data_IF_068140707108
#
_entry.id   IF_068140707108
#
_cell.length_a   1.000
_cell.length_b   1.000
_cell.length_c   1.000
_cell.angle_alpha   90.00
_cell.angle_beta   90.00
_cell.angle_gamma   90.00
#
_symmetry.space_group_name_H-M   'P 1'
#
loop_
_entity.id
_entity.type
_entity.pdbx_description
1 polymer ?
#
# COMPACT_ATOMS: atom_id res chain seq x y z
N UNK A 1 -22.10 -29.24 102.22
CA UNK A 1 -21.59 -27.95 102.61
C UNK A 1 -21.00 -27.36 101.18
N UNK A 2 -21.45 -25.95 101.01
CA UNK A 2 -21.20 -25.50 99.98
C UNK A 2 -19.63 -24.83 100.07
N UNK A 3 -18.75 -25.13 98.82
CA UNK A 3 -18.24 -23.54 98.60
C UNK A 3 -16.57 -24.32 98.06
N UNK A 4 -16.26 -24.87 96.61
CA UNK A 4 -15.41 -23.55 95.58
C UNK A 4 -13.96 -24.09 95.95
N UNK A 5 -13.19 -23.77 94.92
CA UNK A 5 -12.64 -23.37 93.74
C UNK A 5 -11.36 -24.12 93.11
N UNK A 6 -11.51 -23.60 91.82
CA UNK A 6 -9.75 -23.54 90.88
C UNK A 6 -9.02 -24.70 90.55
N UNK A 7 -8.49 -25.17 89.76
CA UNK A 7 -8.50 -24.14 88.37
C UNK A 7 -7.89 -25.15 87.35
N UNK A 8 -8.08 -25.42 86.47
CA UNK A 8 -6.96 -25.37 84.72
C UNK A 8 -7.57 -26.30 83.69
N UNK A 9 -8.09 -25.83 82.53
CA UNK A 9 -8.53 -26.01 81.58
C UNK A 9 -7.03 -25.70 80.59
N UNK A 10 -7.23 -26.58 79.92
CA UNK A 10 -6.32 -26.65 78.79
C UNK A 10 -6.87 -26.15 77.26
N UNK A 11 -7.34 -25.58 76.70
CA UNK A 11 -7.38 -25.08 75.52
C UNK A 11 -6.67 -25.67 74.37
N UNK A 12 -6.76 -26.86 73.69
CA UNK A 12 -6.35 -27.49 72.53
C UNK A 12 -7.15 -26.33 71.29
N UNK A 13 -6.10 -25.54 70.71
CA UNK A 13 -7.04 -24.58 69.52
C UNK A 13 -6.65 -25.64 68.24
N UNK A 14 -7.66 -26.06 67.97
CA UNK A 14 -8.17 -26.54 66.48
C UNK A 14 -8.51 -26.11 65.54
N UNK A 15 -7.00 -25.33 64.63
CA UNK A 15 -7.48 -24.34 63.61
C UNK A 15 -8.28 -25.43 62.51
N UNK A 16 -9.78 -25.53 62.45
CA UNK A 16 -10.00 -26.17 61.32
C UNK A 16 -10.07 -25.06 60.09
N UNK A 17 -9.32 -25.38 59.16
CA UNK A 17 -9.01 -25.18 57.88
C UNK A 17 -10.04 -25.87 56.96
N UNK A 18 -11.33 -24.55 56.79
CA UNK A 18 -12.03 -24.91 55.71
C UNK A 18 -11.38 -24.68 54.42
N UNK A 19 -10.62 -25.24 53.68
CA UNK A 19 -10.68 -24.61 52.32
C UNK A 19 -11.84 -25.21 51.34
N UNK A 20 -12.52 -24.22 51.30
CA UNK A 20 -14.05 -24.11 50.80
C UNK A 20 -12.93 -24.13 49.17
N UNK A 21 -12.83 -25.45 48.29
CA UNK A 21 -12.39 -25.31 47.06
C UNK A 21 -13.19 -24.39 45.96
N UNK A 22 -12.90 -23.49 45.98
CA UNK A 22 -13.59 -22.33 44.66
C UNK A 22 -13.25 -23.36 43.47
N UNK A 23 -14.09 -24.31 42.96
CA UNK A 23 -14.00 -24.96 41.73
C UNK A 23 -14.33 -23.42 40.94
N UNK A 24 -12.91 -22.65 40.52
CA UNK A 24 -12.83 -22.42 39.44
C UNK A 24 -13.28 -23.12 37.95
N UNK A 25 -14.59 -22.74 37.48
CA UNK A 25 -15.00 -23.69 36.57
C UNK A 25 -14.43 -22.91 35.57
N UNK A 26 -13.32 -23.08 35.15
CA UNK A 26 -12.32 -22.58 33.71
C UNK A 26 -12.50 -23.53 32.66
N UNK A 27 -14.16 -23.86 32.21
CA UNK A 27 -14.91 -24.44 31.09
C UNK A 27 -15.57 -23.44 30.30
N UNK A 28 -15.20 -22.92 29.15
CA UNK A 28 -15.77 -22.47 28.29
C UNK A 28 -17.37 -22.97 28.54
N UNK A 29 -18.54 -22.30 28.04
CA UNK A 29 -19.65 -23.12 27.22
C UNK A 29 -19.28 -24.01 26.15
N UNK A 30 -20.22 -25.31 26.33
CA UNK A 30 -20.02 -26.08 24.79
C UNK A 30 -20.26 -25.25 23.36
N UNK A 31 -19.42 -25.78 22.18
CA UNK A 31 -19.47 -25.27 20.91
C UNK A 31 -20.47 -26.41 20.25
N UNK A 32 -20.83 -26.40 19.25
CA UNK A 32 -21.47 -27.23 18.37
C UNK A 32 -21.20 -26.72 16.99
N UNK A 33 -20.22 -26.81 16.04
CA UNK A 33 -20.50 -26.92 14.67
C UNK A 33 -20.85 -27.61 14.09
N UNK A 34 -21.16 -27.23 12.70
CA UNK A 34 -22.48 -27.86 12.05
C UNK A 34 -21.69 -27.99 10.42
N UNK A 35 -20.96 -28.88 9.80
CA UNK A 35 -20.57 -28.49 8.71
C UNK A 35 -21.07 -29.66 7.42
N UNK A 36 -22.42 -29.05 6.28
CA UNK A 36 -22.21 -29.69 5.16
C UNK A 36 -21.92 -29.32 4.23
N UNK A 37 -20.91 -30.08 3.30
CA UNK A 37 -20.23 -30.74 2.37
C UNK A 37 -21.68 -30.16 1.20
N UNK A 38 -22.71 -30.68 0.71
CA UNK A 38 -23.41 -30.80 -0.07
C UNK A 38 -24.59 -29.24 -0.21
N UNK A 39 -24.12 -28.27 1.49
CA UNK A 39 -24.71 -27.17 1.09
C UNK A 39 -24.09 -26.18 0.72
N UNK A 40 -24.87 -24.76 -0.12
CA UNK A 40 -24.15 -23.35 -0.54
C UNK A 40 -22.67 -23.65 -0.99
N UNK A 41 -22.86 -24.92 -2.24
CA UNK A 41 -21.55 -24.86 -2.81
C UNK A 41 -21.14 -23.84 -4.01
N UNK A 42 -20.43 -23.14 -4.09
CA UNK A 42 -19.32 -21.89 -4.24
C UNK A 42 -17.93 -22.28 -4.83
N UNK A 43 -17.19 -21.77 -5.92
CA UNK A 43 -15.95 -22.01 -5.81
C UNK A 43 -15.49 -20.93 -5.03
N UNK A 44 -14.18 -21.01 -4.21
CA UNK A 44 -13.59 -20.26 -3.97
C UNK A 44 -12.43 -20.02 -4.74
N UNK A 45 -12.16 -18.28 -5.04
CA UNK A 45 -11.38 -17.71 -5.94
C UNK A 45 -10.08 -17.63 -4.91
N UNK A 46 -9.12 -18.84 -5.43
CA UNK A 46 -7.28 -18.49 -4.50
C UNK A 46 -6.86 -17.10 -4.56
N UNK A 47 -6.99 -16.12 -5.68
CA UNK A 47 -6.64 -14.68 -5.22
C UNK A 47 -7.11 -13.70 -3.89
N UNK A 48 -7.79 -14.50 -3.36
CA UNK A 48 -7.88 -14.25 -1.94
C UNK A 48 -6.81 -14.40 -0.72
N UNK A 49 -6.07 -14.69 -1.46
CA UNK A 49 -4.99 -15.51 -0.76
C UNK A 49 -3.52 -14.59 -1.39
N UNK A 50 -4.06 -13.46 -2.24
CA UNK A 50 -2.79 -12.77 -2.69
C UNK A 50 -2.00 -11.93 -1.02
N UNK A 51 -1.00 -10.99 -1.78
CA UNK A 51 0.17 -10.58 -1.11
C UNK A 51 0.31 -9.36 -1.75
N UNK A 52 1.52 -8.46 -1.33
CA UNK A 52 2.23 -7.60 -1.93
C UNK A 52 3.40 -7.45 -1.26
N UNK A 53 4.24 -7.04 -2.18
CA UNK A 53 5.62 -7.02 -2.40
C UNK A 53 6.32 -8.22 -1.12
N UNK A 54 5.82 -9.27 -1.91
CA UNK A 54 6.68 -11.01 -1.35
C UNK A 54 7.93 -11.33 -2.18
N UNK A 55 9.12 -12.02 -1.38
CA UNK A 55 9.85 -11.94 -2.69
C UNK A 55 9.10 -13.67 -3.25
N UNK A 56 10.36 -14.03 -3.96
CA UNK A 56 9.82 -15.40 -4.83
C UNK A 56 9.61 -16.49 -3.37
N UNK A 57 10.49 -16.41 -2.49
CA UNK A 57 10.78 -17.49 -1.47
C UNK A 57 9.28 -17.39 -0.91
N UNK A 58 9.35 -16.32 -0.14
CA UNK A 58 7.41 -15.55 0.45
C UNK A 58 6.85 -16.30 0.02
N UNK A 59 6.39 -16.24 -1.50
CA UNK A 59 5.45 -16.45 -2.74
C UNK A 59 5.18 -18.32 -2.36
N UNK A 60 6.51 -18.71 -2.68
CA UNK A 60 6.40 -20.69 -2.09
C UNK A 60 6.14 -20.79 -1.02
N UNK A 61 6.45 -19.96 0.01
CA UNK A 61 6.47 -20.81 1.43
C UNK A 61 4.82 -20.70 1.96
N UNK A 62 4.21 -18.72 1.21
CA UNK A 62 2.64 -19.19 1.45
C UNK A 62 2.23 -19.83 0.61
N UNK A 63 2.50 -19.96 -0.88
CA UNK A 63 1.92 -20.88 -2.12
C UNK A 63 0.56 -19.48 -1.84
N UNK A 64 1.24 -18.56 -2.20
CA UNK A 64 0.54 -17.17 -2.44
C UNK A 64 0.38 -16.78 -3.60
N UNK A 65 -0.77 -17.27 -4.65
CA UNK A 65 -1.07 -16.78 -5.84
C UNK A 65 -1.01 -15.75 -6.55
N UNK A 66 -0.98 -14.71 -6.05
CA UNK A 66 -1.28 -13.44 -6.49
C UNK A 66 -0.18 -12.31 -5.74
N UNK A 67 0.77 -11.74 -6.14
CA UNK A 67 1.42 -10.41 -6.02
C UNK A 67 1.54 -8.83 -6.10
N UNK A 68 1.02 -8.10 -5.21
CA UNK A 68 0.68 -6.76 -5.83
C UNK A 68 1.54 -5.81 -5.69
N UNK A 69 2.24 -5.12 -7.00
CA UNK A 69 2.88 -3.73 -6.79
C UNK A 69 2.13 -2.80 -6.78
N UNK A 70 1.89 -2.24 -5.48
CA UNK A 70 1.06 -0.86 -5.50
C UNK A 70 1.25 0.41 -4.56
N UNK A 71 0.69 0.79 -4.18
CA UNK A 71 0.47 1.92 -3.00
C UNK A 71 1.25 3.00 -3.03
N UNK A 72 1.08 4.15 -2.29
CA UNK A 72 1.36 5.74 -2.58
C UNK A 72 2.23 6.12 -3.83
N UNK A 73 4.07 5.15 -3.59
CA UNK A 73 5.26 5.79 -4.86
C UNK A 73 4.83 5.60 -5.85
N UNK A 74 3.63 4.02 -5.86
CA UNK A 74 3.73 3.47 -7.23
C UNK A 74 2.51 4.59 -8.22
N UNK A 75 2.21 5.55 -7.56
CA UNK A 75 1.25 6.69 -7.90
C UNK A 75 1.87 7.56 -8.60
N UNK A 76 3.67 7.75 -8.87
CA UNK A 76 4.34 8.56 -9.27
C UNK A 76 5.90 7.77 -10.14
N UNK A 77 5.71 6.47 -10.38
CA UNK A 77 6.27 5.56 -10.90
C UNK A 77 6.86 6.27 -11.97
N UNK A 78 7.75 6.62 -12.51
CA UNK A 78 8.54 6.57 -13.97
C UNK A 78 9.20 5.50 -14.46
N UNK A 79 8.85 4.97 -15.36
CA UNK A 79 8.67 3.87 -15.99
C UNK A 79 9.98 3.73 -17.05
N UNK A 80 10.45 5.24 -17.33
CA UNK A 80 11.25 5.58 -18.82
C UNK A 80 12.58 5.45 -17.57
N UNK A 81 12.28 6.01 -16.38
CA UNK A 81 13.80 6.18 -16.03
C UNK A 81 13.87 5.24 -14.49
N UNK A 82 13.14 4.62 -14.26
CA UNK A 82 12.70 3.05 -13.25
C UNK A 82 13.36 3.99 -12.09
N UNK A 83 12.40 5.22 -11.70
CA UNK A 83 12.17 5.38 -10.28
C UNK A 83 10.84 6.41 -10.34
N UNK A 84 10.86 6.82 -8.52
CA UNK A 84 9.16 7.33 -8.20
C UNK A 84 9.55 8.50 -7.22
N UNK A 85 8.74 9.07 -7.07
CA UNK A 85 8.43 10.10 -5.83
C UNK A 85 8.10 9.46 -4.57
N UNK A 86 8.68 9.38 -3.36
CA UNK A 86 8.30 9.09 -2.42
C UNK A 86 7.17 9.77 -1.71
N UNK A 87 6.02 11.01 -2.64
CA UNK A 87 5.13 11.17 -1.66
C UNK A 87 5.60 11.99 -0.06
N UNK A 88 4.37 12.37 0.46
CA UNK A 88 4.01 12.75 1.52
C UNK A 88 5.26 11.71 2.94
N UNK A 89 4.93 10.17 2.20
CA UNK A 89 6.00 9.38 2.90
C UNK A 89 7.23 9.36 3.20
N UNK A 90 7.88 9.78 2.29
CA UNK A 90 9.12 10.54 2.63
C UNK A 90 9.84 12.19 1.33
N UNK A 91 9.62 13.08 2.41
CA UNK A 91 9.89 14.22 1.73
C UNK A 91 9.30 14.53 0.56
N UNK A 92 8.52 13.82 -0.06
CA UNK A 92 8.61 14.58 -1.29
C UNK A 92 9.95 13.98 -2.75
N UNK A 93 10.18 13.32 -2.00
CA UNK A 93 11.44 12.81 -2.96
C UNK A 93 11.56 12.10 -4.03
N UNK A 94 12.11 12.49 -5.61
CA UNK A 94 12.05 11.84 -6.51
C UNK A 94 13.51 11.14 -6.49
N UNK A 95 13.50 9.74 -6.28
CA UNK A 95 14.52 8.84 -6.13
C UNK A 95 14.46 7.98 -7.14
N UNK A 96 15.65 7.61 -7.97
CA UNK A 96 15.73 6.46 -8.84
C UNK A 96 16.30 4.97 -8.06
N UNK A 97 15.91 4.41 -9.07
CA UNK A 97 16.36 2.77 -8.37
C UNK A 97 17.48 2.65 -9.04
N UNK A 98 17.74 1.48 -8.35
CA UNK A 98 19.55 0.74 -8.60
C UNK A 98 19.59 0.99 -10.38
N UNK A 99 19.08 0.27 -10.68
CA UNK A 99 18.62 0.47 -12.21
C UNK A 99 18.24 1.56 -13.25
N UNK A 100 19.09 1.84 -13.93
CA UNK A 100 18.61 2.61 -15.05
C UNK A 100 17.80 2.30 -16.35
N UNK A 101 17.54 1.05 -16.02
CA UNK A 101 16.47 0.06 -17.81
C UNK A 101 14.92 0.81 -17.35
N UNK A 102 15.14 1.03 -18.66
CA UNK A 102 12.88 1.38 -18.31
C UNK A 102 12.43 0.08 -18.04
N UNK A 103 11.46 0.05 -17.06
CA UNK A 103 10.66 -0.64 -16.73
C UNK A 103 11.15 -1.96 -16.28
N UNK A 104 12.46 -1.62 -15.93
CA UNK A 104 12.95 -2.79 -15.21
C UNK A 104 12.57 -3.54 -13.51
N UNK A 105 11.96 -2.28 -12.85
CA UNK A 105 11.14 -2.51 -11.88
C UNK A 105 9.79 -3.49 -11.62
N UNK A 106 8.86 -3.02 -13.03
CA UNK A 106 8.06 -3.93 -13.50
C UNK A 106 8.30 -5.07 -13.85
N UNK A 107 9.27 -5.73 -14.70
CA UNK A 107 9.71 -6.64 -14.99
C UNK A 107 10.66 -7.54 -13.95
N UNK A 108 11.25 -6.91 -13.10
CA UNK A 108 11.73 -8.09 -12.28
C UNK A 108 10.61 -8.62 -10.96
N UNK A 109 9.60 -7.80 -10.98
CA UNK A 109 8.63 -7.96 -10.34
C UNK A 109 7.69 -8.77 -10.88
N UNK A 110 7.10 -8.84 -11.97
CA UNK A 110 6.22 -10.05 -13.13
C UNK A 110 7.78 -11.35 -12.86
N UNK A 111 8.77 -11.09 -13.02
CA UNK A 111 10.16 -12.49 -13.00
C UNK A 111 9.40 -12.98 -11.55
N UNK A 112 10.08 -12.84 -10.62
CA UNK A 112 9.99 -12.85 -9.28
C UNK A 112 8.44 -13.65 -8.97
N UNK A 113 7.07 -13.04 -9.10
CA UNK A 113 5.51 -13.62 -9.17
C UNK A 113 5.68 -14.68 -10.32
N UNK A 114 5.97 -15.09 -11.16
CA UNK A 114 6.49 -16.07 -12.00
C UNK A 114 6.90 -17.23 -11.58
N UNK A 115 8.03 -17.14 -11.11
CA UNK A 115 9.24 -18.01 -10.61
C UNK A 115 8.74 -18.80 -9.39
N UNK A 116 7.85 -17.85 -8.69
CA UNK A 116 6.74 -19.01 -7.40
C UNK A 116 5.89 -19.38 -7.85
N UNK A 117 5.38 -19.56 -9.61
CA UNK A 117 3.51 -20.50 -10.15
C UNK A 117 2.73 -18.63 -9.56
N UNK A 118 3.01 -17.65 -9.17
CA UNK A 118 2.37 -16.31 -8.91
C UNK A 118 1.97 -15.46 -10.19
N UNK A 119 0.86 -14.75 -10.03
CA UNK A 119 0.14 -13.98 -10.93
C UNK A 119 0.67 -12.36 -10.14
N UNK A 120 1.58 -11.58 -11.21
CA UNK A 120 2.13 -9.99 -10.82
C UNK A 120 0.54 -9.47 -11.27
N UNK A 121 0.67 -8.00 -10.50
CA UNK A 121 -0.39 -7.43 -10.57
C UNK A 121 0.68 -5.36 -10.55
N UNK A 122 0.21 -4.97 -11.40
CA UNK A 122 1.29 -3.69 -11.17
C UNK A 122 0.22 -2.20 -12.05
N UNK A 123 0.93 -1.36 -10.61
CA UNK A 123 -0.16 0.21 -10.86
C UNK A 123 0.16 0.64 -11.93
N UNK A 124 -0.70 1.25 -12.65
CA UNK A 124 -0.28 2.00 -13.72
C UNK A 124 -0.44 3.65 -13.17
N UNK A 125 0.32 4.47 -13.63
CA UNK A 125 -0.33 5.90 -12.75
C UNK A 125 -1.19 6.62 -13.58
N UNK A 126 -2.32 7.42 -12.95
CA UNK A 126 -3.50 8.53 -13.02
C UNK A 126 -2.73 9.69 -13.08
N UNK A 127 -1.79 9.69 -11.72
CA UNK A 127 -1.48 11.29 -12.30
C UNK A 127 -0.80 12.19 -12.93
N UNK A 128 -1.03 13.12 -13.50
CA UNK A 128 0.04 13.67 -14.59
C UNK A 128 1.42 14.13 -14.27
N UNK A 129 1.86 13.86 -13.38
CA UNK A 129 2.74 13.87 -13.05
C UNK A 129 4.04 12.52 -12.05
N UNK A 130 4.77 12.30 -12.59
CA UNK A 130 5.58 10.85 -12.51
C UNK A 130 6.90 11.35 -11.92
N UNK A 131 7.45 10.75 -11.55
CA UNK A 131 8.97 11.46 -10.84
C UNK A 131 10.28 11.55 -11.90
N UNK A 132 10.83 13.16 -11.79
CA UNK A 132 12.04 13.24 -12.60
C UNK A 132 13.60 12.94 -11.91
N UNK A 133 14.27 12.40 -12.32
CA UNK A 133 15.55 12.61 -12.03
C UNK A 133 16.21 13.58 -12.32
N UNK A 134 17.88 13.94 -11.66
CA UNK A 134 18.61 15.33 -11.83
C UNK A 134 19.82 14.39 -12.76
N UNK A 135 20.36 14.99 -13.18
CA UNK A 135 22.18 15.07 -13.69
C UNK A 135 22.34 13.49 -12.78
N UNK A 136 22.82 12.88 -13.45
CA UNK A 136 23.57 11.26 -12.91
C UNK A 136 22.16 10.55 -12.30
N UNK A 137 21.03 10.44 -12.75
CA UNK A 137 19.90 9.85 -11.84
C UNK A 137 20.10 10.65 -10.37
N UNK A 138 20.76 11.63 -10.11
CA UNK A 138 21.05 12.04 -8.54
C UNK A 138 19.44 12.49 -8.13
N UNK A 139 19.30 12.58 -7.07
CA UNK A 139 17.75 12.57 -6.00
C UNK A 139 17.30 14.08 -6.57
N UNK A 140 15.78 14.34 -7.15
CA UNK A 140 15.59 15.68 -6.31
C UNK A 140 14.04 15.71 -5.93
N UNK A 141 13.88 17.11 -5.67
CA UNK A 141 12.74 17.17 -3.99
C UNK A 141 11.85 18.33 -4.32
N UNK A 142 10.61 18.15 -4.52
CA UNK A 142 9.21 18.86 -4.61
C UNK A 142 9.39 20.24 -3.99
N UNK A 143 9.97 20.08 -2.76
CA UNK A 143 9.59 21.05 -1.93
C UNK A 143 11.19 21.92 -1.10
N UNK A 144 12.31 21.87 -2.20
CA UNK A 144 13.58 22.85 -1.91
C UNK A 144 13.61 23.36 -0.52
N UNK A 145 14.00 23.59 0.42
CA UNK A 145 14.10 24.25 1.52
C UNK A 145 15.19 25.88 0.74
N UNK A 146 15.96 25.75 -0.08
CA UNK A 146 16.42 26.97 -0.40
C UNK A 146 16.00 27.49 -1.59
N UNK A 147 14.79 27.01 -2.26
CA UNK A 147 13.85 27.42 -3.00
C UNK A 147 12.43 28.29 -2.50
N UNK A 148 12.08 27.32 -1.12
CA UNK A 148 10.96 27.81 -0.67
C UNK A 148 10.84 28.27 0.20
N UNK A 149 12.36 28.39 1.53
CA UNK A 149 12.22 28.57 2.35
C UNK A 149 12.13 27.61 3.75
N UNK A 150 12.06 28.02 5.09
CA UNK A 150 12.47 27.70 6.05
C UNK A 150 11.38 26.25 6.35
N UNK A 151 11.18 25.24 6.48
CA UNK A 151 10.42 24.17 6.70
C UNK A 151 10.22 23.25 8.36
N UNK A 152 9.22 22.67 8.62
CA UNK A 152 9.09 22.46 9.75
C UNK A 152 10.08 20.78 9.58
N UNK A 153 10.32 20.67 8.84
CA UNK A 153 10.87 19.18 8.75
C UNK A 153 11.55 18.91 6.91
N UNK A 154 12.85 17.90 6.90
CA UNK A 154 13.51 17.88 6.29
C UNK A 154 14.17 16.32 6.10
N UNK A 155 14.29 15.95 5.45
CA UNK A 155 15.26 14.73 5.46
C UNK A 155 17.24 14.86 5.38
N UNK A 156 17.21 15.27 6.68
CA UNK A 156 18.45 15.94 7.28
C UNK A 156 19.53 14.91 7.11
N UNK A 157 19.27 13.65 6.88
CA UNK A 157 20.33 12.53 7.05
C UNK A 157 20.69 12.51 5.71
N UNK A 158 19.65 12.27 4.44
CA UNK A 158 20.04 11.70 2.90
C UNK A 158 20.06 13.32 2.35
N UNK A 159 18.92 13.79 2.26
CA UNK A 159 18.78 15.13 1.37
C UNK A 159 18.35 16.37 2.57
N UNK A 160 19.79 16.76 2.96
CA UNK A 160 19.16 17.92 3.80
C UNK A 160 18.21 19.53 3.20
N UNK A 161 18.31 19.75 2.07
CA UNK A 161 17.86 20.15 0.93
C UNK A 161 15.95 20.03 1.21
N UNK A 162 15.85 18.78 0.87
CA UNK A 162 14.20 18.26 1.17
C UNK A 162 13.42 18.18 2.27
N UNK A 163 12.65 19.50 1.96
CA UNK A 163 11.91 19.52 2.94
C UNK A 163 9.96 19.02 2.80
N UNK A 164 9.42 19.22 4.10
CA UNK A 164 8.14 18.23 4.14
C UNK A 164 7.33 19.22 3.96
N UNK A 165 7.10 20.14 3.10
CA UNK A 165 6.19 21.18 2.27
C UNK A 165 5.85 21.89 3.38
N UNK A 166 6.04 22.14 4.52
CA UNK A 166 5.24 22.86 5.68
C UNK A 166 5.92 23.93 6.10
N UNK A 167 5.86 25.34 5.25
CA UNK A 167 6.63 26.36 6.59
C UNK A 167 6.54 26.28 8.07
N UNK A 168 7.67 26.76 8.58
CA UNK A 168 7.36 27.12 10.07
C UNK A 168 6.47 27.94 10.99
N UNK A 169 5.75 28.38 9.84
CA UNK A 169 4.39 28.91 10.53
C UNK A 169 3.19 28.03 10.56
N UNK A 170 3.12 26.69 10.26
CA UNK A 170 2.38 25.03 10.38
C UNK A 170 1.72 25.62 9.19
N UNK A 171 1.71 26.93 8.09
CA UNK A 171 1.09 26.08 6.77
C UNK A 171 1.79 26.14 5.83
N UNK A 172 0.98 24.98 4.89
CA UNK A 172 1.39 24.33 3.71
C UNK A 172 2.08 25.38 2.31
N UNK A 173 3.21 25.17 2.43
CA UNK A 173 4.10 25.35 0.98
C UNK A 173 3.35 25.50 -0.63
N UNK A 174 2.13 26.28 -0.69
CA UNK A 174 1.42 26.23 -1.61
C UNK A 174 2.00 27.18 -2.87
N UNK A 175 2.19 26.59 -4.47
CA UNK A 175 2.42 27.06 -5.52
C UNK A 175 4.14 26.64 -6.16
N UNK A 176 4.36 25.54 -5.30
CA UNK A 176 5.75 24.91 -5.59
C UNK A 176 5.65 24.57 -7.31
N UNK A 177 6.66 24.95 -8.07
CA UNK A 177 6.58 24.22 -9.27
C UNK A 177 6.87 22.34 -9.44
N UNK A 178 5.97 21.84 -9.62
CA UNK A 178 5.84 20.57 -9.74
C UNK A 178 6.88 19.53 -10.47
N UNK A 179 7.51 20.74 -11.82
CA UNK A 179 8.62 20.29 -12.15
C UNK A 179 10.02 20.49 -11.38
N UNK A 180 10.07 20.77 -10.44
CA UNK A 180 11.28 20.54 -9.24
C UNK A 180 11.45 18.85 -9.51
N UNK A 181 10.70 18.15 -9.05
CA UNK A 181 11.19 16.78 -8.90
C UNK A 181 10.34 16.38 -10.16
N UNK A 182 9.58 16.28 -10.73
CA UNK A 182 8.80 15.66 -11.48
C UNK A 182 8.15 16.05 -12.96
N UNK A 183 7.87 15.08 -13.83
CA UNK A 183 7.99 15.65 -15.11
C UNK A 183 6.62 15.09 -15.72
N UNK A 184 5.93 15.77 -16.71
CA UNK A 184 4.49 15.29 -17.06
C UNK A 184 4.27 13.71 -17.66
N UNK A 185 2.88 13.91 -17.26
CA UNK A 185 2.61 11.82 -17.60
C UNK A 185 1.17 12.14 -18.53
N UNK A 186 1.04 10.93 -18.69
CA UNK A 186 -0.57 10.85 -19.30
C UNK A 186 -0.83 9.42 -19.79
N UNK A 187 -2.22 9.14 -20.06
CA UNK A 187 -1.97 7.73 -20.52
C UNK A 187 -1.24 7.33 -21.99
N UNK A 188 -0.99 7.87 -22.77
CA UNK A 188 0.28 7.72 -23.97
C UNK A 188 1.57 7.56 -23.39
N UNK A 189 1.85 8.12 -22.88
CA UNK A 189 3.19 8.05 -21.97
C UNK A 189 3.20 7.19 -20.92
N UNK A 190 1.98 6.17 -20.63
CA UNK A 190 2.21 5.13 -19.83
C UNK A 190 1.39 3.84 -20.67
N UNK A 191 1.10 4.23 -22.07
CA UNK A 191 0.61 3.19 -23.14
C UNK A 191 2.07 2.66 -23.24
N UNK A 192 3.17 3.55 -23.41
CA UNK A 192 4.63 3.02 -23.99
C UNK A 192 5.09 2.20 -22.94
N UNK A 193 4.48 1.78 -21.89
CA UNK A 193 5.06 1.25 -20.63
C UNK A 193 4.08 -0.07 -20.76
N UNK A 194 2.93 0.02 -21.23
CA UNK A 194 2.31 -0.99 -21.31
C UNK A 194 2.39 -1.90 -22.75
N UNK A 195 2.80 -1.07 -23.97
CA UNK A 195 3.54 -1.99 -24.99
C UNK A 195 4.97 -2.87 -24.30
N UNK A 196 5.83 -1.97 -23.41
CA UNK A 196 6.96 -2.61 -23.27
C UNK A 196 6.74 -3.67 -22.43
N UNK A 197 5.92 -4.15 -21.70
CA UNK A 197 5.12 -5.17 -20.74
C UNK A 197 4.57 -6.19 -21.96
N UNK A 198 4.17 -5.95 -23.18
CA UNK A 198 3.35 -6.72 -23.69
C UNK A 198 4.44 -7.49 -24.51
N UNK A 199 5.67 -6.29 -25.20
CA UNK A 199 6.62 -6.86 -26.15
C UNK A 199 7.33 -7.78 -25.18
N UNK A 200 7.87 -7.70 -23.69
CA UNK A 200 8.63 -8.15 -22.87
C UNK A 200 8.11 -9.66 -22.64
N UNK A 201 7.06 -9.97 -22.34
CA UNK A 201 5.94 -10.82 -21.28
C UNK A 201 4.55 -11.63 -22.20
N UNK A 202 4.44 -10.61 -23.74
CA UNK A 202 3.25 -11.30 -24.13
C UNK A 202 2.00 -10.48 -23.50
N UNK A 203 0.93 -10.97 -24.46
CA UNK A 203 -0.50 -10.12 -23.84
C UNK A 203 -0.52 -11.59 -22.41
N UNK A 204 -1.70 -11.15 -21.97
CA UNK A 204 -2.50 -12.11 -20.71
C UNK A 204 -3.01 -13.48 -21.41
N UNK A 205 -3.48 -13.12 -22.67
CA UNK A 205 -3.95 -14.58 -23.70
C UNK A 205 -2.79 -15.39 -23.48
N UNK A 206 -1.30 -14.60 -23.96
CA UNK A 206 -0.13 -15.71 -24.05
C UNK A 206 0.56 -15.62 -22.58
N UNK A 207 -0.01 -15.59 -21.71
CA UNK A 207 0.44 -15.85 -20.09
C UNK A 207 1.46 -14.86 -19.96
N UNK A 208 1.53 -13.30 -20.32
CA UNK A 208 1.99 -12.01 -19.75
C UNK A 208 1.48 -11.19 -18.92
N UNK A 209 1.15 -10.29 -18.41
CA UNK A 209 1.07 -9.54 -17.13
C UNK A 209 -0.55 -9.50 -17.08
N UNK A 210 -1.66 -10.20 -16.52
CA UNK A 210 -2.44 -10.18 -16.43
C UNK A 210 -3.15 -9.12 -15.47
N UNK A 211 -2.85 -8.29 -14.72
CA UNK A 211 -3.75 -7.60 -13.76
C UNK A 211 -3.17 -6.08 -13.82
N UNK A 212 -3.68 -5.03 -14.23
CA UNK A 212 -3.45 -3.92 -14.52
C UNK A 212 -4.30 -3.27 -13.50
N UNK A 213 -3.41 -2.67 -12.39
CA UNK A 213 -4.48 -1.41 -11.46
C UNK A 213 -3.94 -0.07 -11.46
N UNK A 214 -4.95 0.44 -11.71
CA UNK A 214 -5.13 1.94 -11.71
C UNK A 214 -4.62 2.82 -10.64
N UNK A 215 -3.51 3.22 -11.05
CA UNK A 215 -2.78 4.17 -9.44
C UNK A 215 -3.96 3.40 -8.21
N UNK A 216 -3.85 4.66 -7.22
CA UNK A 216 -3.58 4.06 -5.58
C UNK A 216 -4.50 5.24 -5.25
N UNK A 217 -6.12 5.13 -4.23
CA UNK A 217 -6.47 6.05 -3.55
C UNK A 217 -6.17 7.53 -3.73
N UNK A 218 -7.07 7.64 -5.03
CA UNK A 218 -7.05 9.04 -5.70
C UNK A 218 -7.89 9.93 -5.10
N UNK A 219 -8.92 9.75 -4.33
CA UNK A 219 -10.15 10.88 -3.45
C UNK A 219 -8.71 11.44 -2.14
N UNK A 220 -8.00 11.03 -2.29
CA UNK A 220 -6.63 11.85 -1.20
C UNK A 220 -5.47 11.59 -1.63
N UNK A 221 -5.22 12.28 -2.83
CA UNK A 221 -3.87 12.59 -3.91
C UNK A 221 -3.85 14.00 -3.43
N UNK A 222 -5.06 14.61 -2.94
CA UNK A 222 -4.31 16.27 -2.54
C UNK A 222 -3.92 16.12 -1.03
N UNK A 223 -3.77 14.71 -0.63
CA UNK A 223 -2.98 15.14 1.34
C UNK A 223 -1.52 14.27 0.41
N UNK A 224 -2.02 13.17 -0.32
CA UNK A 224 -0.61 12.03 -0.45
C UNK A 224 0.37 12.76 -1.81
N UNK A 225 -0.12 13.03 -2.26
CA UNK A 225 0.50 13.82 -3.59
C UNK A 225 0.49 15.05 -3.48
N UNK A 226 0.50 15.99 -2.73
CA UNK A 226 0.43 17.18 -2.23
C UNK A 226 1.36 18.54 -3.68
N UNK A 227 2.38 17.59 -3.59
CA UNK A 227 3.54 18.56 -4.36
C UNK A 227 3.02 18.71 -5.97
N UNK A 228 1.98 17.73 -6.19
CA UNK A 228 1.74 17.76 -7.79
C UNK A 228 0.24 17.84 -7.99
N UNK A 229 -1.09 17.30 -7.20
CA UNK A 229 -2.03 17.02 -7.07
C UNK A 229 -2.68 17.72 -5.54
N UNK A 230 -2.74 19.41 -5.32
CA UNK A 230 -2.79 19.62 -3.66
C UNK A 230 -4.20 19.81 -3.80
N UNK A 231 -5.24 20.16 -5.15
CA UNK A 231 -6.70 19.98 -5.11
C UNK A 231 -7.44 18.53 -5.00
N UNK A 232 -8.25 18.26 -4.31
CA UNK A 232 -8.89 16.75 -4.79
C UNK A 232 -9.09 16.69 -5.73
N UNK A 233 -9.10 15.50 -6.43
CA UNK A 233 -9.88 15.26 -7.94
C UNK A 233 -11.33 14.73 -7.61
N UNK A 234 -12.08 15.33 -8.49
CA UNK A 234 -13.66 15.32 -8.65
C UNK A 234 -13.87 13.84 -9.28
N UNK A 235 -14.95 13.51 -8.75
CA UNK A 235 -15.82 12.24 -9.19
C UNK A 235 -15.55 11.91 -11.18
N UNK A 236 -16.11 13.28 -11.26
CA UNK A 236 -16.10 13.30 -13.06
C UNK A 236 -14.45 12.99 -13.70
N UNK A 237 -13.84 13.96 -12.72
CA UNK A 237 -12.06 13.69 -13.23
C UNK A 237 -11.53 12.47 -13.03
N UNK A 238 -12.01 11.87 -12.20
CA UNK A 238 -11.22 10.48 -11.66
C UNK A 238 -12.16 9.89 -12.79
N UNK A 239 -13.64 9.56 -12.82
CA UNK A 239 -13.97 8.39 -14.08
C UNK A 239 -13.59 9.18 -15.50
N UNK A 240 -13.15 10.09 -16.01
CA UNK A 240 -12.39 9.98 -17.29
C UNK A 240 -11.28 9.85 -17.34
N UNK A 241 -10.20 9.91 -16.40
CA UNK A 241 -8.89 9.34 -15.97
C UNK A 241 -9.02 7.71 -16.00
N UNK A 242 -10.20 7.30 -15.31
CA UNK A 242 -10.72 5.55 -15.45
C UNK A 242 -10.87 5.13 -17.14
N UNK A 243 -11.99 5.81 -17.55
CA UNK A 243 -12.26 5.51 -18.59
C UNK A 243 -10.75 5.39 -20.17
N UNK A 244 -10.37 6.41 -20.15
CA UNK A 244 -9.19 7.01 -20.68
C UNK A 244 -8.38 5.51 -20.34
N UNK A 245 -7.61 4.96 -19.47
CA UNK A 245 -5.90 4.37 -19.05
C UNK A 245 -6.74 3.02 -19.46
N UNK A 246 -8.38 2.61 -18.98
CA UNK A 246 -8.58 1.43 -18.60
C UNK A 246 -8.74 1.01 -20.90
N UNK A 247 -9.31 2.22 -21.13
CA UNK A 247 -9.24 1.90 -22.61
C UNK A 247 -8.20 1.56 -23.69
N UNK A 248 -7.40 2.43 -23.17
CA UNK A 248 -5.82 2.21 -23.32
C UNK A 248 -5.60 0.86 -23.40
N UNK A 249 -5.51 0.44 -21.86
CA UNK A 249 -4.97 -0.84 -21.51
C UNK A 249 -6.01 -1.86 -22.53
N UNK A 250 -7.23 -1.86 -22.41
CA UNK A 250 -7.99 -2.79 -23.25
C UNK A 250 -7.40 -3.02 -25.04
N UNK A 251 -7.08 -1.55 -25.38
CA UNK A 251 -6.79 -1.40 -27.10
C UNK A 251 -5.29 -1.67 -27.37
N UNK A 252 -4.49 -2.37 -26.12
CA UNK A 252 -2.96 -2.65 -26.46
C UNK A 252 -3.21 -4.41 -25.87
N UNK A 253 -4.19 -4.46 -25.05
CA UNK A 253 -4.23 -6.08 -24.62
C UNK A 253 -5.35 -6.03 -23.98
N UNK A 254 -6.76 -6.65 -24.77
CA UNK A 254 -8.19 -7.02 -24.62
C UNK A 254 -8.38 -7.98 -23.69
N UNK A 255 -7.29 -9.09 -23.04
CA UNK A 255 -7.67 -10.14 -22.65
C UNK A 255 -7.26 -9.86 -20.83
N UNK A 256 -6.28 -8.75 -20.97
CA UNK A 256 -5.97 -7.64 -19.43
C UNK A 256 -7.12 -7.46 -18.63
N UNK A 257 -6.92 -7.63 -16.87
CA UNK A 257 -7.90 -7.37 -16.52
C UNK A 257 -7.60 -6.07 -15.97
N UNK A 258 -8.30 -4.86 -16.06
CA UNK A 258 -7.98 -3.60 -15.12
C UNK A 258 -8.64 -3.36 -13.45
N UNK A 259 -7.75 -2.75 -12.58
CA UNK A 259 -8.60 -3.08 -11.13
C UNK A 259 -8.30 -1.54 -11.03
N UNK A 260 -9.52 -1.55 -10.27
CA UNK A 260 -9.71 0.19 -9.90
C UNK A 260 -10.74 0.43 -9.04
N UNK A 261 -11.23 1.53 -8.17
CA UNK A 261 -10.36 2.65 -8.11
C UNK A 261 -9.40 2.33 -7.37
N UNK A 262 -9.12 1.57 -7.03
CA UNK A 262 -8.11 1.73 -5.48
C UNK A 262 -8.48 2.76 -4.20
N UNK A 263 -9.75 2.78 -4.22
CA UNK A 263 -9.79 3.65 -3.03
C UNK A 263 -9.49 3.69 -1.52
N UNK A 264 -9.37 4.38 -0.47
CA UNK A 264 -8.54 4.02 0.72
C UNK A 264 -8.92 3.76 1.50
N UNK A 265 -10.89 3.57 1.40
CA UNK A 265 -11.76 3.64 2.57
C UNK A 265 -13.09 4.07 2.39
N UNK A 266 -13.53 4.05 3.22
CA UNK A 266 -15.48 4.46 3.41
C UNK A 266 -15.57 5.60 2.87
N UNK A 267 -15.07 6.20 2.75
CA UNK A 267 -15.28 7.97 2.82
C UNK A 267 -14.93 8.21 1.31
N UNK A 268 -14.42 7.41 0.46
CA UNK A 268 -13.94 7.15 -1.00
C UNK A 268 -15.30 6.75 -1.60
N UNK A 269 -16.04 6.00 -1.07
CA UNK A 269 -17.28 5.56 -1.77
C UNK A 269 -18.10 6.75 -1.87
N UNK A 270 -18.38 7.99 -1.07
CA UNK A 270 -19.06 8.88 -0.91
C UNK A 270 -18.50 10.16 -1.55
N UNK A 271 -16.86 10.51 -1.92
CA UNK A 271 -16.70 11.30 -1.82
C UNK A 271 -15.29 11.20 -2.65
N UNK A 272 -15.31 12.40 -3.74
CA UNK A 272 -13.60 12.49 -4.18
C UNK A 272 -13.73 13.61 -3.90
N UNK A 273 -12.32 13.64 -3.72
CA UNK A 273 -10.83 14.76 -3.66
C UNK A 273 -11.54 16.02 -2.88
#
# INVERSE_FOLDING_TARGET
MRRWNRAAARVAIAVGLVSGAVAVHAQNTAVRINVNAAADRHPINSNIYGVAYASTEELNDLNAPLNRNGGNNTSRYNWLQNGDNRAQDWYFESIGDASAVAGERGDTFIADAKAANAEAMLTIPLLDWVAKLGSNRSKLASFSIAKYGPQTGNDWQWFPDAGNGIWTSGQYVVGNDPNDANVPSSSAFQQAWVQHLISQWGTNASGGLRYYILDNEPSIWHSTHRDVQPTGVTMDQMLAKVLDYAGMIKNNDASALVIGPEEWGWSGYFYSG
#
